data_IF_602173228725
#
_entry.id   IF_602173228725
#
_cell.length_a   1.000
_cell.length_b   1.000
_cell.length_c   1.000
_cell.angle_alpha   90.00
_cell.angle_beta   90.00
_cell.angle_gamma   90.00
#
_symmetry.space_group_name_H-M   'P 1'
#
loop_
_entity.id
_entity.type
_entity.pdbx_description
1 polymer ?
#
# COMPACT_ATOMS: atom_id res chain seq x y z
N UNK A 1 -6.68 2.77 -5.97
CA UNK A 1 -4.84 2.63 -5.92
C UNK A 1 -4.18 4.13 -6.60
N UNK A 2 -5.49 5.25 -7.42
CA UNK A 2 -5.02 6.34 -8.20
C UNK A 2 -4.34 7.23 -6.78
N UNK A 3 -4.85 7.33 -6.12
CA UNK A 3 -4.48 8.40 -5.64
C UNK A 3 -3.47 7.49 -4.24
N UNK A 4 -2.79 6.87 -4.09
CA UNK A 4 -1.97 6.49 -3.36
C UNK A 4 -0.76 6.16 -4.21
N UNK A 5 -0.45 6.10 -5.54
CA UNK A 5 0.54 6.12 -6.59
C UNK A 5 1.16 7.58 -6.44
N UNK A 6 0.19 8.57 -6.07
CA UNK A 6 0.84 10.06 -6.89
C UNK A 6 1.46 10.72 -4.79
N UNK A 7 1.50 9.56 -3.86
CA UNK A 7 1.86 10.22 -2.34
C UNK A 7 3.24 9.60 -2.04
N UNK A 8 4.16 10.33 -1.85
CA UNK A 8 5.45 10.10 -1.60
C UNK A 8 5.59 9.00 -0.76
N UNK A 9 4.68 8.43 0.68
CA UNK A 9 4.69 7.28 1.34
C UNK A 9 3.15 7.10 1.54
N UNK A 10 3.12 5.91 1.76
CA UNK A 10 1.87 5.41 1.96
C UNK A 10 1.86 4.33 3.21
N UNK A 11 1.14 3.96 3.92
CA UNK A 11 0.78 3.12 5.51
C UNK A 11 -0.39 2.23 4.84
N UNK A 12 0.11 0.54 5.11
CA UNK A 12 -0.63 -0.09 4.60
C UNK A 12 -1.36 -0.41 6.48
N UNK A 13 -2.80 -0.51 6.52
CA UNK A 13 -3.75 -0.61 7.73
C UNK A 13 -4.32 -2.51 7.30
N UNK A 14 -4.16 -3.41 8.39
CA UNK A 14 -4.60 -4.54 8.91
C UNK A 14 -5.00 -4.55 9.72
N UNK A 15 -6.35 -5.08 10.30
CA UNK A 15 -7.02 -5.34 11.62
C UNK A 15 -6.99 -4.07 12.50
N UNK A 16 -6.68 -2.67 11.73
CA UNK A 16 -6.43 -1.72 13.05
C UNK A 16 -4.83 -1.37 13.08
N UNK A 17 -4.15 -2.11 12.50
CA UNK A 17 -2.76 -1.97 13.24
C UNK A 17 -1.90 -1.76 11.90
N UNK A 18 -0.56 -1.25 11.91
CA UNK A 18 0.08 -0.68 10.82
C UNK A 18 0.61 -2.35 10.31
N UNK A 19 0.45 -2.36 9.37
CA UNK A 19 1.15 -3.92 8.52
C UNK A 19 2.10 -3.74 7.20
N UNK A 20 2.39 -2.33 7.41
CA UNK A 20 3.54 -1.94 6.45
C UNK A 20 3.80 -0.32 5.73
N UNK A 21 4.70 -0.27 5.46
CA UNK A 21 4.41 1.20 5.03
C UNK A 21 5.27 1.15 3.20
N UNK A 22 5.14 1.83 2.89
CA UNK A 22 5.64 2.04 0.64
C UNK A 22 6.21 3.58 0.76
N UNK A 23 7.50 3.78 0.06
CA UNK A 23 7.89 4.66 -0.18
C UNK A 23 7.73 4.53 -1.62
N UNK A 24 7.86 5.82 -2.52
CA UNK A 24 7.80 6.23 -4.04
C UNK A 24 6.63 5.38 -4.31
N UNK A 25 5.63 5.11 -4.13
CA UNK A 25 4.26 3.99 -4.14
C UNK A 25 4.04 4.15 -5.83
N UNK A 26 3.92 3.19 -6.42
CA UNK A 26 3.22 3.10 -8.02
C UNK A 26 2.02 2.19 -7.97
N UNK A 27 1.12 2.66 -9.17
CA UNK A 27 0.21 2.00 -9.03
C UNK A 27 0.06 0.18 -8.95
N UNK A 28 0.86 -0.03 -9.75
CA UNK A 28 1.33 -1.10 -9.64
C UNK A 28 2.15 -2.04 -8.59
N UNK A 29 3.03 -1.31 -7.73
CA UNK A 29 3.72 -1.57 -6.39
C UNK A 29 2.29 -1.95 -5.14
N UNK A 30 1.27 -0.85 -5.58
CA UNK A 30 -0.05 -0.14 -4.55
C UNK A 30 -0.94 -2.24 -4.37
N UNK A 31 -1.16 -2.58 -5.82
CA UNK A 31 -2.08 -3.42 -6.26
C UNK A 31 -1.48 -4.87 -6.04
N UNK A 32 -0.16 -4.89 -6.22
CA UNK A 32 0.74 -6.27 -5.87
C UNK A 32 0.72 -6.15 -4.50
N UNK A 33 1.22 -5.05 -3.32
CA UNK A 33 1.17 -5.43 -2.15
C UNK A 33 -0.50 -5.59 -1.47
N UNK A 34 -1.58 -5.19 -2.02
CA UNK A 34 -3.11 -5.80 -1.44
C UNK A 34 -3.31 -6.66 -1.68
N UNK A 35 -2.51 -7.99 -2.63
CA UNK A 35 -3.04 -9.05 -3.11
C UNK A 35 -2.55 -9.64 -2.05
N UNK A 36 -1.12 -9.29 -1.32
CA UNK A 36 -0.88 -10.52 -0.72
C UNK A 36 -1.46 -10.11 0.85
N UNK A 37 -1.26 -8.46 1.26
CA UNK A 37 -2.24 -8.66 2.47
C UNK A 37 -3.36 -9.61 3.10
N UNK A 38 -4.42 -10.45 1.96
CA UNK A 38 -5.20 -11.17 2.18
C UNK A 38 -4.88 -12.54 1.92
N UNK A 39 -3.99 -13.09 2.16
CA UNK A 39 -3.28 -14.30 2.38
C UNK A 39 -2.57 -14.59 3.83
#
# INVERSE_FOLDING_TARGET
ATAASYADRIVFLADGKVAGEMFSPTAQKVLDYLKHLGE
#
